data_IF_651240513836
#
_entry.id   IF_651240513836
#
_cell.length_a   1.000
_cell.length_b   1.000
_cell.length_c   1.000
_cell.angle_alpha   90.00
_cell.angle_beta   90.00
_cell.angle_gamma   90.00
#
_symmetry.space_group_name_H-M   'P 1'
#
loop_
_entity.id
_entity.type
_entity.pdbx_description
1 polymer ?
#
# COMPACT_ATOMS: atom_id res chain seq x y z
N UNK A 1 -28.31 1.02 -15.73
CA UNK A 1 -26.80 1.05 -15.86
C UNK A 1 -26.39 2.50 -14.89
N UNK A 2 -25.95 2.19 -13.73
CA UNK A 2 -25.18 3.29 -13.27
C UNK A 2 -24.11 3.35 -13.48
N UNK A 3 -23.88 4.55 -14.08
CA UNK A 3 -22.59 5.51 -14.55
C UNK A 3 -21.96 5.26 -13.02
N UNK A 4 -20.79 4.52 -12.71
CA UNK A 4 -19.99 4.40 -11.92
C UNK A 4 -18.43 5.46 -12.56
N UNK A 5 -19.00 6.19 -11.66
CA UNK A 5 -18.39 7.67 -11.81
C UNK A 5 -16.66 6.90 -11.69
N UNK A 6 -15.85 7.05 -12.79
CA UNK A 6 -14.16 6.55 -12.98
C UNK A 6 -14.09 7.46 -11.77
N UNK A 7 -13.75 7.24 -10.67
CA UNK A 7 -12.62 7.87 -9.50
C UNK A 7 -11.35 7.06 -9.63
N UNK A 8 -10.24 7.76 -9.59
CA UNK A 8 -9.07 7.76 -8.76
C UNK A 8 -9.32 8.15 -7.68
N UNK A 9 -8.27 6.95 -6.97
CA UNK A 9 -8.52 6.18 -5.28
C UNK A 9 -6.84 6.36 -4.91
N UNK A 10 -6.66 6.93 -3.90
CA UNK A 10 -5.51 6.40 -3.29
C UNK A 10 -6.14 5.45 -2.34
N UNK A 11 -5.45 4.07 -1.78
CA UNK A 11 -6.03 3.22 -1.19
C UNK A 11 -4.85 2.93 -0.35
N UNK A 12 -4.54 2.81 0.96
CA UNK A 12 -3.26 2.00 2.02
C UNK A 12 -4.13 0.90 2.25
N UNK A 13 -3.53 -0.25 2.52
CA UNK A 13 -3.99 -1.50 3.25
C UNK A 13 -2.64 -2.51 3.96
N UNK A 14 -3.02 -3.20 5.12
CA UNK A 14 -2.47 -4.17 5.05
C UNK A 14 -2.76 -5.26 4.26
N UNK A 15 -1.35 -5.74 3.70
CA UNK A 15 -1.64 -7.05 2.87
C UNK A 15 -1.79 -8.66 3.53
N UNK A 16 -1.60 -8.31 4.90
CA UNK A 16 -1.36 -9.76 5.49
C UNK A 16 -0.03 -9.94 6.13
N UNK A 17 0.26 -11.27 6.13
CA UNK A 17 1.37 -11.93 6.37
C UNK A 17 1.56 -13.02 5.45
N UNK A 18 2.49 -12.73 4.73
CA UNK A 18 2.76 -13.16 3.49
C UNK A 18 1.51 -13.76 2.77
N UNK A 19 2.02 -15.26 2.62
CA UNK A 19 0.50 -15.77 1.02
C UNK A 19 -0.85 -16.67 2.54
N UNK A 20 -0.52 -16.40 3.86
CA UNK A 20 -1.48 -16.56 4.65
C UNK A 20 -3.10 -16.12 4.02
N UNK A 21 -3.58 -14.97 3.95
CA UNK A 21 -4.84 -14.55 3.20
C UNK A 21 -4.99 -15.53 2.25
N UNK A 22 -4.37 -15.81 1.11
CA UNK A 22 -4.72 -16.54 0.71
C UNK A 22 -4.50 -18.29 0.69
N UNK A 23 -4.36 -18.07 1.89
CA UNK A 23 -4.72 -19.44 2.85
C UNK A 23 -5.79 -19.76 3.79
N UNK A 24 -6.43 -18.85 3.48
CA UNK A 24 -7.61 -18.50 4.42
C UNK A 24 -7.55 -18.76 6.01
N UNK A 25 -6.24 -18.80 6.12
CA UNK A 25 -5.66 -18.40 7.65
C UNK A 25 -6.73 -17.51 8.64
N UNK A 26 -7.10 -18.09 9.60
CA UNK A 26 -7.95 -17.32 11.07
C UNK A 26 -7.47 -15.92 10.94
N UNK A 27 -6.35 -15.73 11.23
CA UNK A 27 -5.79 -14.46 11.52
C UNK A 27 -6.10 -13.65 10.61
N UNK A 28 -6.66 -13.72 9.34
CA UNK A 28 -6.87 -12.66 8.04
C UNK A 28 -8.36 -12.59 7.74
N UNK A 29 -9.09 -13.30 8.57
CA UNK A 29 -10.86 -13.78 8.06
C UNK A 29 -11.38 -12.26 7.56
N UNK A 30 -11.28 -11.18 9.00
CA UNK A 30 -11.63 -9.87 8.78
C UNK A 30 -11.04 -8.69 7.52
N UNK A 31 -9.59 -9.30 7.32
CA UNK A 31 -9.33 -8.43 6.03
C UNK A 31 -9.24 -9.23 4.98
N UNK A 32 -9.53 -10.49 4.71
CA UNK A 32 -9.95 -11.51 3.20
C UNK A 32 -11.00 -10.78 2.77
N UNK A 33 -12.20 -10.47 4.09
CA UNK A 33 -13.29 -10.15 4.08
C UNK A 33 -13.69 -8.41 3.03
N UNK A 34 -12.47 -7.91 3.76
CA UNK A 34 -12.40 -6.57 3.56
C UNK A 34 -11.98 -6.43 1.89
N UNK A 35 -10.83 -7.08 1.44
CA UNK A 35 -10.35 -7.07 0.30
C UNK A 35 -11.04 -7.69 -0.66
N UNK A 36 -12.13 -8.25 -0.21
CA UNK A 36 -13.07 -8.98 -1.33
C UNK A 36 -14.03 -7.66 -1.44
N UNK A 37 -14.38 -7.15 -0.94
CA UNK A 37 -15.44 -6.23 -0.54
C UNK A 37 -14.91 -4.83 -1.05
N UNK A 38 -14.28 -4.43 -0.73
CA UNK A 38 -13.65 -3.04 -1.20
C UNK A 38 -13.51 -2.50 -2.71
N UNK A 39 -13.57 -3.53 -3.88
CA UNK A 39 -13.62 -3.50 -5.10
C UNK A 39 -15.20 -2.92 -5.38
N UNK A 40 -16.34 -3.42 -4.70
CA UNK A 40 -17.40 -2.57 -5.04
C UNK A 40 -17.19 -1.03 -5.15
N UNK A 41 -16.76 -1.09 -4.02
CA UNK A 41 -16.55 0.81 -4.38
C UNK A 41 -15.48 1.62 -5.37
N UNK A 42 -14.24 0.73 -5.51
CA UNK A 42 -13.19 1.10 -5.97
C UNK A 42 -13.95 0.88 -6.97
N UNK A 43 -14.58 0.47 -7.83
CA UNK A 43 -14.86 0.10 -9.23
C UNK A 43 -13.57 -0.46 -9.94
N UNK A 44 -13.89 -0.58 -11.41
CA UNK A 44 -12.52 -0.94 -12.13
C UNK A 44 -11.56 -0.38 -12.77
N UNK A 45 -10.51 -0.16 -11.99
CA UNK A 45 -9.54 0.81 -12.48
C UNK A 45 -8.85 0.60 -13.99
N UNK A 46 -8.04 1.63 -14.51
CA UNK A 46 -7.91 1.07 -16.15
C UNK A 46 -6.17 0.70 -15.57
N UNK A 47 -5.81 0.91 -14.33
CA UNK A 47 -4.48 0.29 -13.83
C UNK A 47 -4.67 0.42 -12.65
N UNK A 48 -3.35 -0.25 -12.11
CA UNK A 48 -3.20 -0.64 -10.43
C UNK A 48 -2.14 -0.22 -10.32
N UNK A 49 -1.52 0.94 -9.82
CA UNK A 49 0.09 0.80 -9.26
C UNK A 49 0.45 1.01 -7.47
N UNK A 50 0.94 -0.09 -7.48
CA UNK A 50 1.12 -0.32 -6.11
C UNK A 50 2.85 0.10 -5.55
N UNK A 51 2.37 0.57 -4.53
CA UNK A 51 3.67 0.69 -3.89
C UNK A 51 3.85 0.05 -2.84
N UNK A 52 4.77 -0.99 -2.81
CA UNK A 52 5.13 -2.14 -2.14
C UNK A 52 6.28 -1.72 -1.12
N UNK A 53 5.92 -2.06 0.27
CA UNK A 53 6.53 -2.54 1.37
C UNK A 53 7.83 -3.62 1.35
N UNK A 54 7.65 -4.53 0.37
CA UNK A 54 8.87 -5.30 -0.04
C UNK A 54 9.57 -5.25 -1.13
N UNK A 55 9.64 -3.91 -1.59
CA UNK A 55 10.39 -3.48 -2.56
C UNK A 55 11.44 -2.08 -2.27
N UNK A 56 12.55 -2.08 -1.69
CA UNK A 56 13.54 -1.28 -1.68
C UNK A 56 14.52 -0.71 -2.79
N UNK A 57 14.76 0.81 -2.77
CA UNK A 57 15.66 1.03 -4.23
C UNK A 57 16.47 2.30 -3.64
N UNK A 58 17.69 2.57 -3.91
CA UNK A 58 17.94 3.81 -3.92
C UNK A 58 17.81 4.95 -4.65
N UNK A 59 17.00 4.40 -5.85
CA UNK A 59 16.01 5.31 -6.36
C UNK A 59 14.67 5.18 -6.59
N UNK A 60 13.50 6.54 -6.85
CA UNK A 60 12.18 5.36 -7.22
C UNK A 60 12.24 4.54 -8.81
N UNK A 61 11.65 3.30 -8.08
CA UNK A 61 12.09 2.18 -9.84
C UNK A 61 10.65 2.11 -9.85
N UNK A 62 10.56 1.49 -10.76
CA UNK A 62 9.12 1.04 -11.49
C UNK A 62 9.16 -0.31 -12.45
N UNK A 63 8.41 -1.37 -12.27
CA UNK A 63 8.21 -2.23 -12.83
C UNK A 63 8.71 -1.90 -14.46
N UNK A 64 9.07 -2.31 -15.34
CA UNK A 64 9.33 -1.82 -16.67
C UNK A 64 9.04 -3.41 -17.75
N UNK A 65 8.79 -4.29 -17.38
CA UNK A 65 8.49 -5.62 -18.07
C UNK A 65 7.03 -5.33 -18.52
N UNK A 66 6.68 -6.13 -19.84
CA UNK A 66 5.07 -6.47 -20.17
C UNK A 66 4.35 -7.27 -19.50
N UNK A 67 5.05 -8.38 -19.11
CA UNK A 67 4.57 -9.53 -18.37
C UNK A 67 5.46 -9.56 -16.98
N UNK A 68 5.43 -9.12 -16.29
CA UNK A 68 6.15 -9.53 -14.27
C UNK A 68 6.13 -10.06 -14.42
N UNK A 69 7.13 -11.32 -13.45
CA UNK A 69 7.02 -12.70 -12.90
C UNK A 69 6.08 -12.15 -11.58
N UNK A 70 5.82 -13.61 -11.12
CA UNK A 70 5.86 -13.69 -9.81
C UNK A 70 7.18 -13.70 -8.75
N UNK A 71 7.38 -12.71 -7.93
CA UNK A 71 8.41 -12.87 -6.96
C UNK A 71 7.89 -13.76 -5.83
N UNK A 72 8.26 -14.79 -5.26
CA UNK A 72 7.84 -15.14 -3.83
C UNK A 72 8.52 -14.94 -2.67
N UNK A 73 8.68 -13.86 -2.16
CA UNK A 73 9.81 -12.93 -1.64
C UNK A 73 9.45 -13.19 -0.33
N UNK A 74 8.83 -14.38 0.38
CA UNK A 74 8.80 -14.90 1.84
C UNK A 74 9.36 -16.69 1.67
N UNK A 75 9.48 -16.92 2.65
CA UNK A 75 9.95 -18.82 2.42
C UNK A 75 9.73 -19.27 3.95
N UNK A 76 9.58 -20.52 3.89
CA UNK A 76 8.72 -21.67 4.97
C UNK A 76 7.53 -21.52 5.32
N UNK A 77 6.94 -21.54 4.03
CA UNK A 77 5.85 -22.09 4.24
C UNK A 77 5.29 -23.05 3.00
N UNK A 78 4.41 -24.15 3.11
CA UNK A 78 3.87 -24.92 2.14
C UNK A 78 4.40 -24.74 0.77
N UNK A 79 4.33 -25.89 0.12
CA UNK A 79 4.60 -25.70 -1.70
C UNK A 79 3.66 -25.38 -2.10
N UNK A 80 2.17 -25.27 -2.15
CA UNK A 80 1.21 -24.45 -2.55
C UNK A 80 0.71 -23.05 -2.26
N UNK A 81 1.92 -22.84 -1.83
CA UNK A 81 1.90 -21.11 -1.06
C UNK A 81 2.97 -20.68 -2.93
N UNK A 82 4.10 -21.37 -3.28
CA UNK A 82 4.64 -20.71 -4.11
C UNK A 82 4.48 -21.67 -5.27
N UNK A 83 3.24 -21.88 -5.67
CA UNK A 83 2.51 -22.13 -7.14
C UNK A 83 1.15 -21.34 -7.10
N UNK A 84 1.13 -20.14 -6.19
CA UNK A 84 0.49 -18.90 -6.62
C UNK A 84 0.53 -18.59 -7.89
N UNK A 85 -0.48 -17.78 -8.88
CA UNK A 85 -0.45 -17.34 -10.13
C UNK A 85 -1.29 -16.23 -9.80
N UNK A 86 -0.93 -14.75 -10.08
CA UNK A 86 -1.51 -13.93 -10.52
C UNK A 86 -0.91 -13.07 -11.63
N UNK A 87 -0.94 -13.72 -13.30
CA UNK A 87 -0.85 -13.48 -14.67
C UNK A 87 -1.26 -11.98 -15.14
N UNK A 88 -1.22 -10.65 -14.02
CA UNK A 88 -1.95 -9.53 -14.35
C UNK A 88 -0.36 -9.27 -15.46
N UNK A 89 -0.81 -8.42 -16.84
CA UNK A 89 -0.01 -7.62 -17.53
C UNK A 89 0.49 -6.45 -16.54
N UNK A 90 1.83 -6.20 -17.05
CA UNK A 90 2.47 -4.87 -17.01
C UNK A 90 2.08 -4.10 -17.93
N UNK A 91 2.62 -2.86 -18.04
CA UNK A 91 2.02 -1.67 -18.46
C UNK A 91 3.30 -0.57 -18.87
N UNK A 92 4.16 -1.00 -19.44
CA UNK A 92 5.06 -0.25 -19.87
C UNK A 92 5.31 1.20 -20.38
N UNK A 93 4.11 1.86 -20.92
CA UNK A 93 3.61 2.94 -21.40
C UNK A 93 3.01 3.63 -20.28
N UNK A 94 2.62 2.94 -19.71
CA UNK A 94 2.39 4.16 -18.10
C UNK A 94 3.59 4.02 -17.64
N UNK A 95 4.17 2.90 -16.99
CA UNK A 95 5.65 3.15 -16.35
C UNK A 95 6.36 4.50 -16.89
N UNK A 96 6.91 4.57 -17.95
CA UNK A 96 7.22 5.45 -18.76
C UNK A 96 6.60 6.92 -17.98
N UNK A 97 5.55 7.10 -17.81
CA UNK A 97 4.98 8.31 -18.14
C UNK A 97 5.04 8.50 -16.40
N UNK A 98 4.96 7.76 -15.60
CA UNK A 98 5.29 7.17 -13.81
C UNK A 98 6.62 8.08 -13.49
N UNK A 99 7.46 7.67 -14.40
CA UNK A 99 9.81 8.15 -14.57
C UNK A 99 9.16 9.37 -15.17
N UNK A 100 8.80 9.93 -15.96
CA UNK A 100 8.26 11.19 -16.17
C UNK A 100 7.86 12.77 -15.16
N UNK A 101 7.21 11.52 -14.30
CA UNK A 101 6.40 12.32 -13.30
C UNK A 101 7.30 12.39 -12.25
N UNK A 102 8.04 11.24 -11.92
CA UNK A 102 9.02 11.00 -10.40
C UNK A 102 10.37 11.81 -10.94
N UNK A 103 10.67 12.10 -11.89
CA UNK A 103 11.47 13.32 -12.40
C UNK A 103 11.47 14.80 -12.34
N UNK A 104 11.47 14.93 -11.40
CA UNK A 104 11.56 15.91 -10.66
C UNK A 104 12.40 17.04 -10.27
N UNK A 105 13.79 16.25 -11.40
CA UNK A 105 15.25 16.67 -10.78
C UNK A 105 16.16 16.00 -9.64
N UNK A 106 15.80 15.69 -8.34
CA UNK A 106 16.02 15.44 -7.37
C UNK A 106 15.78 14.33 -7.40
N UNK A 107 14.65 13.68 -7.71
CA UNK A 107 14.58 11.69 -8.14
C UNK A 107 15.49 11.90 -9.05
N UNK A 108 15.97 10.72 -9.17
CA UNK A 108 16.41 9.81 -10.51
C UNK A 108 15.72 8.74 -10.89
N UNK A 109 14.39 8.61 -10.84
CA UNK A 109 13.78 6.87 -11.59
C UNK A 109 13.99 6.48 -12.38
N UNK A 110 13.87 5.05 -12.59
CA UNK A 110 14.08 4.08 -13.53
C UNK A 110 13.32 3.16 -13.63
N UNK A 111 13.64 2.50 -14.41
CA UNK A 111 12.76 1.11 -15.15
C UNK A 111 13.22 -0.16 -14.23
N UNK A 112 12.67 -0.97 -14.09
CA UNK A 112 13.49 -2.50 -13.30
C UNK A 112 12.32 -3.03 -14.37
N UNK A 113 12.96 -3.93 -15.61
CA UNK A 113 12.43 -4.82 -16.44
C UNK A 113 13.21 -6.18 -15.27
N UNK A 114 13.63 -6.44 -14.70
CA UNK A 114 13.70 -7.70 -14.16
C UNK A 114 12.97 -7.88 -13.06
N UNK A 115 12.43 -6.70 -11.84
CA UNK A 115 11.81 -6.67 -10.64
C UNK A 115 10.45 -7.73 -10.96
N UNK A 116 9.92 -8.63 -10.60
CA UNK A 116 8.41 -9.67 -10.66
C UNK A 116 7.68 -8.72 -9.76
N UNK A 117 6.58 -9.16 -9.89
CA UNK A 117 5.15 -8.87 -8.36
C UNK A 117 6.09 -9.66 -7.19
N UNK A 118 5.85 -9.03 -6.35
CA UNK A 118 6.22 -9.58 -4.70
C UNK A 118 4.46 -9.69 -4.18
N UNK A 119 4.72 -10.45 -2.80
CA UNK A 119 3.20 -10.44 -2.34
C UNK A 119 2.77 -9.26 -1.48
N UNK A 120 3.04 -7.97 -1.54
CA UNK A 120 2.73 -7.19 -1.00
C UNK A 120 1.54 -6.68 -2.18
N UNK A 121 2.26 -6.66 -3.25
CA UNK A 121 1.02 -6.72 -5.11
C UNK A 121 0.69 -8.22 -5.10
N UNK A 122 0.53 -9.25 -5.37
CA UNK A 122 -0.09 -10.23 -5.67
C UNK A 122 -0.96 -10.99 -4.81
N UNK A 123 -1.06 -10.92 -3.52
CA UNK A 123 -1.57 -11.25 -2.19
C UNK A 123 -2.79 -10.66 -2.24
N UNK A 124 -3.20 -9.26 -2.04
CA UNK A 124 -3.96 -8.42 -2.09
C UNK A 124 -4.73 -8.29 -3.31
N UNK A 125 -4.27 -8.16 -4.02
CA UNK A 125 -4.72 -7.94 -5.99
C UNK A 125 -5.45 -9.51 -6.05
N UNK A 126 -5.30 -10.76 -5.71
CA UNK A 126 -5.58 -12.23 -5.72
C UNK A 126 -6.91 -11.98 -4.91
N UNK A 127 -6.98 -11.24 -3.86
CA UNK A 127 -8.44 -11.29 -3.44
C UNK A 127 -9.43 -9.91 -3.61
N UNK A 128 -8.42 -8.93 -4.31
CA UNK A 128 -9.60 -8.12 -4.75
C UNK A 128 -9.95 -7.79 -6.64
N UNK A 129 -9.14 -8.38 -7.16
CA UNK A 129 -8.88 -8.66 -8.90
C UNK A 129 -8.75 -9.91 -8.95
N UNK A 130 -9.57 -10.83 -9.04
CA UNK A 130 -8.83 -12.38 -9.13
C UNK A 130 -8.44 -12.27 -10.38
N UNK A 131 -9.50 -12.32 -11.52
CA UNK A 131 -9.11 -12.32 -13.10
C UNK A 131 -7.80 -12.25 -13.55
N UNK A 132 -7.32 -10.89 -12.49
CA UNK A 132 -5.68 -10.36 -12.96
C UNK A 132 -5.96 -9.98 -14.38
N UNK A 133 -6.47 -9.12 -14.66
CA UNK A 133 -7.32 -8.34 -16.15
C UNK A 133 -6.76 -7.12 -16.10
N UNK A 134 -6.55 -6.79 -15.04
CA UNK A 134 -6.13 -5.06 -14.63
C UNK A 134 -4.63 -4.77 -15.47
N UNK A 135 -4.46 -4.07 -15.94
CA UNK A 135 -2.73 -4.05 -15.85
C UNK A 135 -2.02 -3.45 -14.09
N UNK A 136 -0.76 -3.98 -14.07
CA UNK A 136 -0.52 -3.97 -12.94
C UNK A 136 1.00 -3.20 -12.81
N UNK A 137 1.79 -2.05 -12.40
CA UNK A 137 3.03 -2.06 -11.76
C UNK A 137 2.68 -1.71 -10.40
N UNK A 138 4.21 -1.68 -9.95
CA UNK A 138 4.88 -1.56 -9.29
C UNK A 138 6.21 -0.68 -8.66
N UNK A 139 5.93 0.14 -7.27
CA UNK A 139 6.70 1.34 -7.16
C UNK A 139 7.30 0.85 -5.81
N UNK A 140 8.84 1.15 -6.00
CA UNK A 140 9.77 0.62 -5.45
C UNK A 140 9.47 1.72 -3.73
N UNK A 141 9.83 1.78 -2.66
CA UNK A 141 10.50 2.35 -1.39
C UNK A 141 11.80 2.97 -2.02
N UNK A 142 11.65 3.96 -1.29
CA UNK A 142 13.39 4.31 -1.06
C UNK A 142 14.26 3.75 0.11
N UNK A 143 15.62 3.15 -0.08
CA UNK A 143 16.11 2.69 0.66
C UNK A 143 16.55 3.81 1.90
N UNK A 144 16.56 5.04 2.01
CA UNK A 144 16.44 6.25 2.70
C UNK A 144 15.64 5.96 3.90
N UNK A 145 14.39 5.49 3.76
CA UNK A 145 13.26 5.31 4.37
C UNK A 145 12.50 6.67 5.27
N UNK A 146 13.20 8.14 4.20
CA UNK A 146 12.59 8.80 4.65
C UNK A 146 11.38 9.36 4.49
N UNK A 147 10.17 9.71 5.44
CA UNK A 147 8.99 9.87 5.02
C UNK A 147 8.48 11.18 4.36
N UNK A 148 9.34 12.02 4.54
CA UNK A 148 9.44 13.14 3.74
C UNK A 148 9.51 12.94 1.99
N UNK A 149 10.49 12.45 1.96
CA UNK A 149 10.97 11.68 0.36
C UNK A 149 9.73 10.71 -0.08
N UNK A 150 9.23 10.41 0.69
CA UNK A 150 7.73 9.41 0.32
C UNK A 150 6.98 9.96 0.13
N UNK A 151 6.66 11.38 1.45
CA UNK A 151 5.32 12.36 1.05
C UNK A 151 5.91 12.68 -0.59
N UNK A 152 6.91 13.21 -1.01
CA UNK A 152 7.31 13.87 -2.31
C UNK A 152 6.91 13.19 -3.62
N UNK A 153 7.01 11.78 -3.25
CA UNK A 153 6.85 10.95 -4.16
C UNK A 153 5.80 10.77 -4.57
N UNK A 154 4.36 10.82 -3.58
CA UNK A 154 2.98 10.73 -3.66
C UNK A 154 2.73 12.37 -4.31
N UNK A 155 3.18 13.05 -3.94
CA UNK A 155 2.91 14.40 -4.25
C UNK A 155 3.25 14.57 -6.42
N UNK A 156 4.47 14.11 -6.26
CA UNK A 156 4.49 13.98 -7.97
C UNK A 156 3.98 12.86 -8.59
N UNK A 157 3.36 11.88 -7.86
CA UNK A 157 1.91 11.35 -8.75
C UNK A 157 1.16 11.98 -8.44
N UNK A 158 0.75 12.83 -8.11
CA UNK A 158 -0.73 13.40 -7.92
C UNK A 158 -1.52 13.37 -9.45
N UNK A 159 -0.96 13.88 -10.51
CA UNK A 159 -1.78 13.74 -11.69
C UNK A 159 -2.08 12.20 -12.32
N UNK A 160 -1.77 11.35 -11.42
CA UNK A 160 -2.41 10.06 -11.95
C UNK A 160 -3.68 10.11 -11.24
N UNK A 161 -4.51 10.84 -10.02
CA UNK A 161 -5.67 10.85 -10.22
C UNK A 161 -6.66 11.31 -11.26
N UNK A 162 -5.99 12.08 -12.11
CA UNK A 162 -7.23 12.35 -13.36
C UNK A 162 -7.26 11.03 -13.81
N UNK A 163 -6.94 10.24 -14.61
CA UNK A 163 -6.72 8.90 -14.97
C UNK A 163 -7.23 7.95 -14.14
N UNK A 164 -8.80 7.43 -13.96
CA UNK A 164 -8.87 5.97 -13.52
C UNK A 164 -7.85 4.92 -12.54
N UNK A 165 -7.08 5.34 -12.23
CA UNK A 165 -5.87 4.89 -11.54
C UNK A 165 -6.23 4.52 -9.81
N UNK A 166 -6.33 3.27 -9.56
CA UNK A 166 -5.64 2.73 -8.05
C UNK A 166 -4.45 3.14 -7.74
N UNK A 167 -4.00 3.67 -7.12
CA UNK A 167 -2.61 4.03 -6.39
C UNK A 167 -2.72 3.01 -5.31
N UNK A 168 -2.17 1.96 -4.83
CA UNK A 168 -2.41 1.07 -3.82
C UNK A 168 -0.99 1.37 -3.17
N UNK A 169 -1.24 1.79 -1.84
CA UNK A 169 -0.34 1.79 -0.84
C UNK A 169 -0.21 0.29 0.09
N UNK A 170 0.42 -0.73 -0.39
CA UNK A 170 0.42 -1.93 0.23
C UNK A 170 1.64 -2.22 1.28
N UNK A 171 1.16 -2.07 2.22
CA UNK A 171 2.11 -2.16 3.57
C UNK A 171 1.47 -2.71 4.70
N UNK A 172 1.79 -2.32 6.38
CA UNK A 172 0.89 -2.59 7.40
C UNK A 172 1.13 -1.54 8.48
N UNK A 173 -0.17 -1.18 9.02
CA UNK A 173 -0.35 0.28 9.87
C UNK A 173 0.18 -0.79 11.17
N UNK A 174 0.69 -1.39 11.71
CA UNK A 174 1.35 -2.55 12.85
C UNK A 174 2.25 -3.58 12.17
N UNK A 175 4.00 -3.21 12.38
CA UNK A 175 4.68 -4.43 11.62
C UNK A 175 5.52 -4.36 12.67
N UNK A 176 5.38 -5.22 14.02
CA UNK A 176 6.54 -5.45 14.68
C UNK A 176 6.29 -7.33 14.45
N UNK A 177 7.49 -7.93 13.85
CA UNK A 177 7.21 -8.90 13.61
C UNK A 177 7.67 -10.26 15.03
N UNK A 178 8.43 -9.64 16.40
CA UNK A 178 8.04 -10.03 17.63
C UNK A 178 7.03 -10.36 18.40
N UNK A 179 6.12 -8.85 18.15
CA UNK A 179 5.23 -8.99 19.13
C UNK A 179 3.62 -9.93 18.32
N UNK A 180 3.94 -10.08 16.74
CA UNK A 180 3.26 -10.88 16.13
C UNK A 180 2.92 -12.46 16.91
N UNK A 181 4.06 -12.46 17.12
CA UNK A 181 4.43 -14.01 17.91
C UNK A 181 3.69 -14.21 19.30
N UNK A 182 3.51 -13.02 20.16
CA UNK A 182 3.10 -13.16 21.48
C UNK A 182 1.67 -13.33 21.48
N UNK A 183 0.95 -12.77 22.33
CA UNK A 183 -0.57 -13.11 22.93
C UNK A 183 -0.67 -11.38 23.23
N UNK A 184 -1.23 -10.70 22.40
CA UNK A 184 -1.47 -9.25 23.01
C UNK A 184 -1.50 -8.56 24.45
N UNK A 185 -0.73 -8.28 24.93
CA UNK A 185 -0.46 -7.92 26.83
C UNK A 185 -0.82 -6.52 27.35
N UNK A 186 -0.91 -5.77 26.00
CA UNK A 186 -0.79 -4.58 25.92
C UNK A 186 -1.99 -3.84 24.96
N UNK A 187 -2.19 -2.43 24.96
CA UNK A 187 -2.74 -1.73 24.24
C UNK A 187 -2.36 -0.88 23.48
N UNK A 188 -0.56 -0.84 23.38
CA UNK A 188 0.15 -0.14 22.51
C UNK A 188 -0.23 -0.25 21.30
N UNK A 189 -0.55 -1.10 20.04
CA UNK A 189 -1.12 -0.99 18.62
C UNK A 189 -2.41 -0.37 19.15
N UNK A 190 -3.15 -0.65 20.13
CA UNK A 190 -4.48 0.13 19.53
C UNK A 190 -4.16 1.90 19.88
N UNK A 191 -3.03 2.17 21.04
CA UNK A 191 -3.27 3.84 20.64
C UNK A 191 -2.07 4.19 19.68
N UNK A 192 -1.38 3.35 19.08
CA UNK A 192 -0.59 4.07 18.11
C UNK A 192 -2.03 4.02 16.68
N UNK A 193 -2.11 3.07 16.47
CA UNK A 193 -3.73 2.91 15.63
C UNK A 193 -4.54 3.89 15.81
N UNK A 194 -4.84 4.35 17.17
CA UNK A 194 -5.99 5.32 17.28
C UNK A 194 -4.89 6.84 17.06
N UNK A 195 -3.74 7.09 17.31
CA UNK A 195 -3.34 8.18 16.88
C UNK A 195 -3.19 8.63 15.26
N UNK A 196 -2.67 7.02 14.87
CA UNK A 196 -2.78 7.28 13.15
C UNK A 196 -4.28 7.51 12.49
N UNK A 197 -4.86 6.94 12.69
CA UNK A 197 -7.02 7.25 12.60
C UNK A 197 -6.96 8.46 12.80
N UNK A 198 -7.14 9.17 14.06
CA UNK A 198 -7.45 10.61 14.77
C UNK A 198 -6.60 11.76 13.58
N UNK A 199 -4.85 11.32 13.28
CA UNK A 199 -4.49 12.10 12.16
C UNK A 199 -4.50 12.27 11.41
N UNK A 200 -5.63 11.32 10.05
CA UNK A 200 -5.69 11.28 9.16
C UNK A 200 -7.17 11.74 8.43
N UNK A 201 -7.47 11.66 9.41
CA UNK A 201 -9.38 11.52 9.62
C UNK A 201 -9.65 12.92 10.08
N UNK A 202 -8.77 13.77 10.41
CA UNK A 202 -9.02 14.83 10.82
C UNK A 202 -10.32 16.22 9.43
N UNK A 203 -11.18 16.31 9.57
CA UNK A 203 -11.25 16.71 8.80
C UNK A 203 -10.89 18.63 8.75
N UNK A 204 -10.59 19.19 10.03
CA UNK A 204 -9.99 20.57 10.40
C UNK A 204 -8.87 20.65 10.10
N UNK A 205 -8.11 19.77 9.92
CA UNK A 205 -6.71 19.77 9.84
C UNK A 205 -6.38 20.18 8.41
N UNK A 206 -5.82 21.00 7.95
CA UNK A 206 -5.12 21.31 6.78
C UNK A 206 -4.02 19.88 6.57
N UNK A 207 -4.24 19.64 5.05
CA UNK A 207 -3.46 18.62 4.68
C UNK A 207 -2.07 18.84 4.61
N UNK A 208 -1.18 19.88 5.03
CA UNK A 208 -0.20 20.02 5.10
C UNK A 208 -0.04 19.80 6.75
N UNK A 209 -0.47 20.12 7.59
CA UNK A 209 -0.53 19.68 8.94
C UNK A 209 -0.58 18.15 9.22
N UNK A 210 -1.36 17.32 8.72
CA UNK A 210 -1.54 15.98 8.72
C UNK A 210 -0.05 15.34 7.72
N UNK A 211 0.59 15.91 6.71
CA UNK A 211 1.70 15.42 6.26
C UNK A 211 2.94 15.52 7.36
N UNK A 212 3.28 17.05 7.93
CA UNK A 212 4.56 16.68 8.98
C UNK A 212 3.81 16.36 10.45
N UNK A 213 2.50 15.87 11.01
CA UNK A 213 2.63 14.79 11.54
C UNK A 213 3.07 13.49 10.77
N UNK A 214 2.04 13.04 10.17
CA UNK A 214 3.07 11.12 9.75
C UNK A 214 4.32 11.70 9.11
N UNK A 215 5.08 13.11 8.62
CA UNK A 215 6.72 12.88 8.80
C UNK A 215 7.82 12.90 9.83
N UNK A 216 6.90 13.20 11.07
CA UNK A 216 7.38 12.78 12.38
C UNK A 216 6.68 12.00 13.00
N UNK A 217 6.22 10.76 12.24
CA UNK A 217 5.02 9.83 13.07
C UNK A 217 6.19 9.03 14.30
N UNK A 218 7.35 8.97 14.10
CA UNK A 218 8.29 8.72 15.13
C UNK A 218 7.73 8.78 17.06
N UNK A 219 7.19 10.08 16.92
CA UNK A 219 7.04 11.41 18.10
C UNK A 219 5.45 10.28 18.24
N UNK A 220 4.94 9.71 17.45
CA UNK A 220 3.38 9.01 18.00
C UNK A 220 3.85 8.52 19.26
N UNK A 221 2.37 8.02 19.91
CA UNK A 221 2.29 6.82 20.85
C UNK A 221 2.80 5.69 20.70
N UNK A 222 4.23 5.10 21.12
CA UNK A 222 4.68 3.89 20.85
C UNK A 222 4.72 3.29 19.04
N UNK A 223 5.30 4.58 18.27
CA UNK A 223 5.55 4.31 17.12
C UNK A 223 6.58 3.20 16.89
N UNK A 224 7.81 3.29 17.48
CA UNK A 224 8.95 2.24 17.58
C UNK A 224 8.37 1.02 17.90
N UNK A 225 7.45 0.44 18.94
CA UNK A 225 7.15 -0.68 19.51
C UNK A 225 6.38 -1.04 18.05
N UNK A 226 5.13 -0.21 17.51
CA UNK A 226 4.51 -0.90 16.18
C UNK A 226 5.60 -0.78 14.98
N UNK A 227 6.31 -0.27 14.70
CA UNK A 227 6.77 -0.03 13.56
C UNK A 227 8.83 0.06 14.29
N UNK A 228 9.25 -0.73 14.48
CA UNK A 228 10.83 -0.86 14.48
C UNK A 228 11.83 -0.46 13.72
N UNK A 229 11.33 -1.17 12.17
CA UNK A 229 11.53 -0.43 10.92
C UNK A 229 10.48 0.38 10.39
N UNK A 230 10.26 1.25 9.01
CA UNK A 230 9.27 1.77 9.13
C UNK A 230 8.77 1.71 7.46
N UNK A 231 9.24 0.69 6.98
CA UNK A 231 9.57 -0.09 5.66
C UNK A 231 7.53 -0.56 5.10
N UNK A 232 7.15 -0.75 6.13
CA UNK A 232 5.02 -1.01 6.06
C UNK A 232 4.61 -0.01 6.53
N UNK A 233 5.13 0.77 6.72
CA UNK A 233 4.27 2.34 7.34
C UNK A 233 4.64 3.41 5.69
N UNK A 234 5.69 3.15 5.34
CA UNK A 234 5.94 4.52 3.86
C UNK A 234 5.35 4.38 2.95
N UNK A 235 4.48 3.03 2.51
CA UNK A 235 3.45 2.99 1.59
C UNK A 235 2.08 4.11 2.04
N UNK A 236 1.91 4.53 2.99
CA UNK A 236 0.95 5.20 3.20
C UNK A 236 1.44 6.19 3.06
N UNK A 237 2.65 7.05 3.63
CA UNK A 237 3.23 8.12 3.05
C UNK A 237 2.99 8.60 2.14
N UNK A 238 3.25 7.58 0.82
CA UNK A 238 3.12 7.82 -0.76
C UNK A 238 1.76 8.38 -0.87
N UNK A 239 0.75 7.63 -0.20
CA UNK A 239 -0.71 8.18 -0.55
C UNK A 239 -1.21 9.08 0.02
N UNK A 240 -0.76 9.73 1.07
CA UNK A 240 -0.99 11.03 1.80
C UNK A 240 -0.40 12.23 0.84
N UNK A 241 1.18 11.54 -0.12
CA UNK A 241 1.40 12.58 -0.93
C UNK A 241 0.58 13.05 -1.65
N UNK A 242 -0.10 11.77 -2.19
CA UNK A 242 -1.79 12.19 -3.20
C UNK A 242 -2.89 12.97 -2.84
N UNK A 243 -2.73 12.94 -1.05
CA UNK A 243 -4.12 13.48 -0.83
C UNK A 243 -4.66 14.53 -0.62
N UNK A 244 -5.17 15.39 -1.00
CA UNK A 244 -6.25 16.67 -0.81
C UNK A 244 -6.82 17.32 0.17
N UNK A 245 -7.44 15.91 1.33
CA UNK A 245 -8.33 15.89 2.35
C UNK A 245 -7.90 14.84 3.12
N UNK A 246 -8.63 14.99 4.04
CA UNK A 246 -8.73 13.25 5.30
C UNK A 246 -9.01 12.37 4.26
N UNK A 247 -8.91 11.26 5.16
CA UNK A 247 -8.77 10.24 4.88
C UNK A 247 -9.81 9.76 5.60
N UNK A 248 -10.58 8.64 4.45
CA UNK A 248 -12.16 7.88 5.28
C UNK A 248 -11.04 6.23 5.88
N UNK A 249 -11.53 6.09 7.43
CA UNK A 249 -11.17 4.68 7.55
C UNK A 249 -12.01 3.52 6.67
N UNK A 250 -11.77 2.85 6.18
CA UNK A 250 -12.26 1.57 5.31
C UNK A 250 -12.04 0.29 6.06
N UNK A 251 -10.91 -0.10 6.99
CA UNK A 251 -11.03 -1.16 7.50
C UNK A 251 -9.85 -0.86 8.57
N UNK A 252 -10.62 -1.34 9.94
CA UNK A 252 -10.09 -1.38 11.19
C UNK A 252 -10.67 -2.46 12.12
N UNK A 253 -9.61 -2.97 11.94
CA UNK A 253 -9.83 -4.77 13.20
C UNK A 253 -8.26 -5.28 13.36
N UNK A 254 -8.25 -6.33 13.78
CA UNK A 254 -7.59 -6.98 14.18
C UNK A 254 -6.89 -8.15 13.04
N UNK A 255 -5.41 -7.77 12.62
CA UNK A 255 -4.93 -8.78 11.81
C UNK A 255 -3.88 -9.78 12.62
N UNK A 256 -3.61 -10.81 12.52
CA UNK A 256 -2.81 -11.30 13.52
C UNK A 256 -2.80 -11.33 15.13
N UNK A 257 -4.05 -11.07 15.74
CA UNK A 257 -4.02 -10.82 16.69
C UNK A 257 -3.52 -8.99 17.49
N UNK A 258 -3.21 -8.33 16.15
CA UNK A 258 -2.86 -7.19 15.84
C UNK A 258 -3.83 -5.82 15.63
N UNK A 259 -4.21 -4.55 15.80
CA UNK A 259 -5.27 -3.85 14.81
C UNK A 259 -4.17 -3.37 13.99
N UNK A 260 -5.23 -3.44 13.23
CA UNK A 260 -4.54 -3.10 11.37
C UNK A 260 -5.84 -1.97 11.00
N UNK A 261 -5.48 -1.18 10.35
CA UNK A 261 -6.36 0.07 9.40
C UNK A 261 -5.90 0.16 8.14
N UNK A 262 -6.94 0.68 7.19
CA UNK A 262 -6.51 1.21 5.63
C UNK A 262 -7.39 2.20 5.95
N UNK A 263 -6.87 2.87 4.59
CA UNK A 263 -7.01 4.53 4.68
C UNK A 263 -7.28 4.27 3.31
N UNK A 264 -8.69 5.03 3.04
CA UNK A 264 -9.19 5.24 1.54
C UNK A 264 -9.15 6.99 1.44
N UNK A 265 -8.64 7.56 0.10
CA UNK A 265 -8.89 9.06 -0.44
C UNK A 265 -9.23 8.82 -1.88
N UNK A 266 -10.47 9.57 -2.11
CA UNK A 266 -11.20 9.32 -3.28
C UNK A 266 -11.43 11.29 -3.46
N UNK A 267 -11.08 11.30 -4.86
CA UNK A 267 -11.60 12.69 -5.05
C UNK A 267 -13.21 12.56 -5.65
N UNK A 268 -14.03 13.66 -5.16
CA UNK A 268 -15.60 13.99 -5.62
C UNK A 268 -15.70 13.71 -6.95
#
# INVERSE_FOLDING_TARGET
MTNGSNRSSALYIPHGGGPLPLMDHPGHHDLIRFLKAIPERLGEPDLILVISAHWEAFVPSVTGDPQPPIEYDYYGFPKECYQITYPAPGAPEMAAQIIDLLDTGQMKPRLDHAKGFDHGLFVPLKLMYPDASIPCLQLSLLASFDPGEHIAMGRALLPLLDDNILVLGSGFSFHNMGAFREKRSDDRDLVFDQWLRETLTDPAAAAERTREALKNWEQAPHARFCHPTEDHLLPLHVCLGMASGPAEVVFNDDVLGRRASAFLWQSD
#
